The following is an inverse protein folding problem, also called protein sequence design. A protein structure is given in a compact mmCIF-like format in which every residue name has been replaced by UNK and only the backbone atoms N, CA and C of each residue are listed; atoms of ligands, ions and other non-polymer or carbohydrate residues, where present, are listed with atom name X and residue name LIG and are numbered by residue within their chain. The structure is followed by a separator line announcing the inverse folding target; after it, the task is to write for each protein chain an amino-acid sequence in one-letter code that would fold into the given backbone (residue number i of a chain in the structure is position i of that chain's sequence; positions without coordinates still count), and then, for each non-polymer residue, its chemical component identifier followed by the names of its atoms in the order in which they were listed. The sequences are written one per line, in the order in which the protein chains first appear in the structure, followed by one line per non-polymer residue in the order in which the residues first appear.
data_IF_418940802019
#
_entry.id   IF_418940802019
#
_cell.length_a   1.000
_cell.length_b   1.000
_cell.length_c   1.000
_cell.angle_alpha   90.00
_cell.angle_beta   90.00
_cell.angle_gamma   90.00
#
_symmetry.space_group_name_H-M   'P 1'
#
loop_
_entity.id
_entity.type
_entity.pdbx_description
1 polymer ?
#
# COMPACT_ATOMS: atom_id res chain seq x y z
N UNK A 1 3.75 23.68 6.76
CA UNK A 1 3.18 22.76 5.55
C UNK A 1 1.83 22.38 4.99
N UNK A 2 1.55 23.09 4.19
CA UNK A 2 0.12 23.09 3.95
C UNK A 2 -0.13 21.20 3.12
N UNK A 3 -1.58 21.06 2.90
CA UNK A 3 -1.98 20.12 2.58
C UNK A 3 -1.19 19.29 0.59
N UNK A 4 -1.23 20.55 0.03
CA UNK A 4 -0.53 20.42 -0.89
C UNK A 4 0.98 19.96 -1.22
N UNK A 5 2.08 20.51 -0.22
CA UNK A 5 3.14 19.95 -0.14
C UNK A 5 3.35 18.53 1.04
N UNK A 6 2.38 17.87 1.45
CA UNK A 6 2.31 16.97 2.23
C UNK A 6 1.71 15.76 1.34
N UNK A 7 0.50 16.27 0.61
CA UNK A 7 0.19 15.06 -0.54
C UNK A 7 1.60 15.19 -1.47
N UNK A 8 2.15 16.24 -1.79
CA UNK A 8 3.84 15.66 -3.08
C UNK A 8 4.56 14.82 -2.16
N UNK A 9 4.68 14.97 -1.42
CA UNK A 9 6.16 14.30 -0.58
C UNK A 9 5.04 13.06 -0.34
N UNK A 10 3.67 12.36 0.33
CA UNK A 10 3.50 11.49 0.43
C UNK A 10 3.15 10.63 -0.40
N UNK A 11 3.50 11.28 -1.87
CA UNK A 11 2.48 11.39 -3.47
C UNK A 11 3.05 9.56 -3.74
N UNK A 12 4.74 9.91 -3.61
CA UNK A 12 5.50 8.79 -4.26
C UNK A 12 5.85 7.29 -3.23
N UNK A 13 5.81 7.62 -1.96
CA UNK A 13 5.80 6.47 -1.06
C UNK A 13 5.00 5.57 -1.31
N UNK A 14 3.79 5.53 -1.29
CA UNK A 14 3.47 4.48 -1.58
C UNK A 14 3.22 3.42 -3.10
N UNK A 15 3.96 4.58 -3.77
CA UNK A 15 3.70 3.90 -5.38
C UNK A 15 5.65 3.03 -5.23
N UNK A 16 6.17 3.59 -5.11
CA UNK A 16 7.81 2.81 -4.38
C UNK A 16 7.92 2.11 -3.73
N UNK A 17 7.44 2.15 -2.58
CA UNK A 17 6.81 1.04 -1.64
C UNK A 17 6.28 -0.29 -2.10
N UNK A 18 5.06 0.11 -2.68
CA UNK A 18 4.54 -1.35 -3.33
C UNK A 18 5.60 -1.61 -4.51
N UNK A 19 6.04 -1.12 -4.99
CA UNK A 19 7.02 -1.76 -6.32
C UNK A 19 8.24 -2.62 -5.26
N UNK A 20 8.87 -2.04 -4.26
CA UNK A 20 9.47 -2.36 -3.57
C UNK A 20 9.13 -3.30 -2.71
N UNK A 21 7.96 -3.86 -2.08
CA UNK A 21 7.03 -4.73 -1.60
C UNK A 21 7.13 -5.84 -2.42
N UNK A 22 6.44 -5.72 -4.10
CA UNK A 22 6.22 -6.12 -4.83
C UNK A 22 7.56 -7.87 -5.55
N UNK A 23 8.55 -6.36 -5.30
CA UNK A 23 9.73 -7.23 -5.46
C UNK A 23 10.52 -8.37 -4.95
N UNK A 24 10.23 -7.72 -3.35
CA UNK A 24 10.67 -8.42 -2.10
C UNK A 24 10.09 -9.97 -2.32
N UNK A 25 8.56 -9.80 -2.42
CA UNK A 25 7.65 -10.92 -2.44
C UNK A 25 7.61 -11.66 -3.53
N UNK A 26 8.24 -11.50 -4.66
CA UNK A 26 8.62 -12.46 -6.23
C UNK A 26 10.16 -12.65 -5.75
N UNK A 27 11.03 -12.31 -5.55
CA UNK A 27 12.52 -12.73 -5.30
C UNK A 27 12.15 -13.86 -3.48
N UNK A 28 11.14 -13.33 -3.04
CA UNK A 28 11.04 -14.46 -1.81
C UNK A 28 10.45 -15.68 -2.17
N UNK A 29 9.98 -15.70 -3.50
CA UNK A 29 9.73 -17.25 -3.89
C UNK A 29 10.60 -17.69 -4.84
N UNK A 30 10.96 -17.07 -5.36
CA UNK A 30 12.52 -17.50 -6.13
C UNK A 30 13.35 -18.30 -5.33
N UNK A 31 13.74 -17.51 -4.16
CA UNK A 31 14.88 -18.03 -3.21
C UNK A 31 14.44 -18.15 -2.15
N UNK A 32 13.04 -18.99 -2.10
CA UNK A 32 12.44 -19.99 -0.94
C UNK A 32 13.04 -19.45 0.28
N UNK A 33 12.86 -17.76 0.36
CA UNK A 33 12.91 -16.98 1.61
C UNK A 33 11.95 -16.63 2.46
N UNK A 34 11.39 -17.16 3.63
CA UNK A 34 10.52 -16.99 3.94
C UNK A 34 10.57 -15.47 5.30
N UNK A 35 11.93 -15.11 5.50
CA UNK A 35 12.50 -13.98 6.14
C UNK A 35 11.81 -12.95 4.95
N UNK A 36 12.21 -12.61 3.74
CA UNK A 36 12.15 -11.94 2.75
C UNK A 36 10.79 -12.00 2.61
N UNK A 37 9.95 -12.74 2.39
CA UNK A 37 8.29 -12.52 2.31
C UNK A 37 7.77 -11.99 3.13
N UNK A 38 8.34 -12.16 4.78
CA UNK A 38 7.51 -11.61 5.79
C UNK A 38 7.72 -10.29 5.79
N UNK A 39 9.21 -9.76 4.90
CA UNK A 39 9.59 -8.48 5.21
C UNK A 39 8.74 -7.69 4.22
N UNK A 40 8.65 -8.56 2.93
CA UNK A 40 7.49 -7.95 1.57
C UNK A 40 6.07 -7.70 1.91
N UNK A 41 5.65 -8.35 3.15
CA UNK A 41 4.52 -8.52 3.99
C UNK A 41 4.77 -7.62 4.76
N UNK A 42 4.80 -7.37 5.74
CA UNK A 42 5.35 -5.86 6.33
C UNK A 42 5.36 -4.46 5.43
N UNK A 43 5.84 -4.45 4.66
CA UNK A 43 6.08 -3.27 4.00
C UNK A 43 5.07 -3.11 2.90
N UNK A 44 4.13 -4.25 2.18
CA UNK A 44 2.96 -4.01 1.96
C UNK A 44 1.62 -3.47 2.43
N UNK A 45 1.87 -3.76 4.32
CA UNK A 45 0.93 -3.01 5.00
C UNK A 45 1.21 -2.02 5.43
N UNK A 46 3.06 -1.90 5.39
CA UNK A 46 2.96 0.04 5.79
C UNK A 46 2.79 1.08 4.85
N UNK A 47 2.82 0.47 3.34
CA UNK A 47 2.11 0.98 2.47
C UNK A 47 1.11 0.80 2.72
N UNK A 48 -0.05 0.15 2.80
CA UNK A 48 -1.48 0.26 2.64
C UNK A 48 -2.28 1.63 4.47
N UNK A 49 -1.38 1.78 5.01
CA UNK A 49 -1.65 2.41 6.30
C UNK A 49 -0.90 3.65 5.39
N UNK A 50 0.11 3.88 4.97
CA UNK A 50 0.63 5.51 4.46
C UNK A 50 -0.06 5.97 3.31
N UNK A 51 -0.87 5.15 2.43
CA UNK A 51 -1.50 5.63 1.59
C UNK A 51 -3.07 6.33 2.00
N UNK A 52 -3.47 6.13 3.54
CA UNK A 52 -4.72 6.54 4.06
C UNK A 52 -4.28 7.79 3.95
N UNK A 53 -3.10 8.36 4.50
CA UNK A 53 -3.18 10.01 4.76
C UNK A 53 -2.34 10.64 3.15
N UNK A 54 -1.77 9.75 2.64
CA UNK A 54 -1.99 10.27 1.23
C UNK A 54 -3.10 10.56 0.76
N UNK A 55 -3.86 9.53 0.50
CA UNK A 55 -5.31 9.86 0.18
C UNK A 55 -6.21 10.78 0.47
N UNK A 56 -6.11 11.19 2.21
CA UNK A 56 -6.50 12.28 2.14
C UNK A 56 -6.29 13.26 2.29
N UNK A 57 -4.81 14.08 1.97
CA UNK A 57 -4.26 14.58 1.70
C UNK A 57 -4.80 15.48 0.20
N UNK A 58 -4.61 14.21 -0.54
CA UNK A 58 -4.98 14.63 -2.04
C UNK A 58 -6.30 15.30 -2.31
N UNK A 59 -7.07 14.17 -1.44
CA UNK A 59 -8.87 15.01 -1.50
C UNK A 59 -8.57 16.65 -0.96
N UNK A 60 -7.71 16.43 0.35
CA UNK A 60 -7.67 18.42 0.67
C UNK A 60 -7.13 18.91 -0.27
N UNK A 61 -5.97 18.84 -0.64
CA UNK A 61 -5.64 19.23 -2.03
C UNK A 61 -5.99 19.38 -3.55
N UNK A 62 -7.05 18.48 -3.46
CA UNK A 62 -8.13 18.80 -4.99
C UNK A 62 -9.25 19.86 -4.76
N UNK A 63 -9.41 19.72 -3.56
CA UNK A 63 -10.46 21.22 -3.01
C UNK A 63 -9.98 22.31 -3.05
N UNK A 64 -8.73 22.80 -2.57
CA UNK A 64 -7.75 23.91 -2.61
C UNK A 64 -7.79 23.89 -4.20
N UNK A 65 -7.12 23.23 -5.11
CA UNK A 65 -7.29 23.06 -6.47
C UNK A 65 -8.12 23.68 -7.51
N UNK A 66 -9.26 23.11 -7.28
CA UNK A 66 -10.77 23.20 -7.56
C UNK A 66 -11.76 24.94 -7.49
N UNK A 67 -10.90 25.24 -6.47
CA UNK A 67 -11.64 27.24 -5.97
C UNK A 67 -10.57 27.59 -6.89
N UNK A 68 -9.30 27.19 -7.52
CA UNK A 68 -8.61 27.99 -8.47
C UNK A 68 -8.85 27.64 -9.82
N UNK A 69 -9.28 28.55 -10.19
CA UNK A 69 -10.14 28.71 -12.08
C UNK A 69 -8.97 28.49 -12.77
N UNK A 70 -9.63 26.94 -13.69
CA UNK A 70 -8.52 26.41 -14.91
C UNK A 70 -8.19 25.14 -14.96
N UNK A 71 -8.76 24.36 -13.45
CA UNK A 71 -8.39 23.08 -14.07
C UNK A 71 -10.02 22.29 -14.41
N UNK A 72 -9.42 21.74 -15.37
CA UNK A 72 -10.80 20.62 -16.02
C UNK A 72 -11.82 19.97 -14.62
N UNK A 73 -12.93 20.09 -14.54
CA UNK A 73 -13.82 18.94 -13.86
C UNK A 73 -13.38 17.73 -14.06
N UNK A 74 -13.25 17.11 -16.01
CA UNK A 74 -12.86 16.04 -16.38
C UNK A 74 -11.94 15.61 -15.91
N UNK A 75 -10.85 16.22 -15.68
CA UNK A 75 -9.11 16.29 -15.21
C UNK A 75 -9.45 15.72 -13.73
N UNK A 76 -10.18 16.67 -13.17
CA UNK A 76 -10.06 16.28 -11.47
C UNK A 76 -10.70 14.87 -11.02
N UNK A 77 -12.09 14.78 -11.96
CA UNK A 77 -13.07 13.38 -11.70
C UNK A 77 -12.36 12.26 -12.26
N UNK A 78 -11.15 12.28 -13.25
CA UNK A 78 -10.52 11.07 -13.80
C UNK A 78 -9.24 10.82 -12.71
N UNK A 79 -8.79 11.69 -12.38
CA UNK A 79 -7.60 11.52 -11.09
C UNK A 79 -8.27 10.82 -9.60
N UNK A 80 -9.35 11.29 -9.14
CA UNK A 80 -10.28 10.81 -8.58
C UNK A 80 -10.37 9.46 -8.22
N UNK A 81 -11.04 9.08 -9.54
CA UNK A 81 -11.22 7.72 -9.81
C UNK A 81 -10.36 6.96 -10.00
N UNK A 82 -9.29 7.53 -10.71
CA UNK A 82 -8.14 6.45 -10.06
C UNK A 82 -7.43 6.78 -8.85
N UNK A 83 -6.98 7.48 -8.30
CA UNK A 83 -6.83 7.22 -6.77
C UNK A 83 -8.04 6.38 -6.09
N UNK A 84 -9.20 6.78 -6.35
CA UNK A 84 -9.86 5.57 -5.52
C UNK A 84 -9.65 4.32 -5.93
N UNK A 85 -9.62 3.85 -7.21
CA UNK A 85 -9.39 2.73 -7.97
C UNK A 85 -7.95 2.10 -7.37
N UNK A 86 -6.76 2.82 -7.25
CA UNK A 86 -5.93 2.14 -6.64
C UNK A 86 -5.87 2.41 -5.31
N UNK A 87 -6.68 3.28 -4.17
CA UNK A 87 -6.67 3.00 -3.36
C UNK A 87 -7.33 1.68 -2.56
N UNK A 88 -8.30 1.47 -3.28
CA UNK A 88 -9.14 0.39 -2.80
C UNK A 88 -8.19 -1.58 -3.46
N UNK A 89 -7.32 -0.94 -4.16
CA UNK A 89 -6.25 -1.78 -4.77
C UNK A 89 -5.40 -2.27 -3.33
N UNK A 90 -4.80 -1.05 -3.14
CA UNK A 90 -3.52 -0.88 -1.52
C UNK A 90 -4.17 -1.64 -0.63
N UNK A 91 -5.47 -0.94 -0.18
CA UNK A 91 -6.12 -1.71 0.65
C UNK A 91 -6.49 -2.95 1.09
N UNK A 92 -6.25 -3.63 -0.24
CA UNK A 92 -6.97 -4.75 0.08
C UNK A 92 -5.51 -5.97 -0.03
N UNK A 93 -4.92 -5.50 -0.43
CA UNK A 93 -3.52 -5.99 -0.87
C UNK A 93 -2.86 -5.84 0.73
N UNK A 94 -2.77 -4.43 1.54
CA UNK A 94 -2.69 -4.66 2.87
C UNK A 94 -3.33 -5.57 3.78
N UNK A 95 -4.57 -5.74 3.68
CA UNK A 95 -5.12 -6.35 3.85
C UNK A 95 -4.80 -8.10 4.32
N UNK A 96 -4.85 -8.80 2.81
CA UNK A 96 -4.15 -9.69 2.72
C UNK A 96 -2.73 -10.02 3.59
N UNK A 97 -1.81 -9.44 3.12
CA UNK A 97 -0.42 -8.68 3.96
C UNK A 97 -1.14 -8.92 5.36
N UNK A 98 -1.59 -8.15 5.79
CA UNK A 98 -1.46 -8.63 7.26
C UNK A 98 -2.20 -9.53 7.89
N UNK A 99 -3.69 -9.94 7.31
CA UNK A 99 -3.87 -11.48 7.20
C UNK A 99 -2.86 -12.68 7.49
N UNK A 100 -2.08 -12.56 6.29
CA UNK A 100 -0.84 -13.40 5.97
C UNK A 100 -0.14 -13.10 7.20
N UNK A 101 0.57 -12.22 7.51
CA UNK A 101 1.65 -12.18 8.56
C UNK A 101 0.52 -12.30 10.00
N UNK A 102 -0.41 -12.54 10.36
CA UNK A 102 -0.81 -12.81 11.46
C UNK A 102 -1.18 -14.00 11.49
N UNK A 103 -1.36 -14.75 10.41
CA UNK A 103 -1.12 -16.08 10.40
C UNK A 103 0.11 -16.89 10.65
N UNK A 104 1.65 -16.42 9.86
CA UNK A 104 2.54 -16.09 9.94
C UNK A 104 3.02 -16.39 11.76
N UNK A 105 2.42 -15.21 12.37
CA UNK A 105 2.95 -15.03 14.01
C UNK A 105 2.14 -16.58 14.43
N UNK A 106 0.56 -17.00 14.21
CA UNK A 106 0.16 -17.92 15.13
C UNK A 106 0.60 -19.04 14.43
N UNK A 107 1.30 -19.18 13.24
CA UNK A 107 1.94 -20.80 13.18
C UNK A 107 3.46 -20.62 13.58
N UNK A 108 4.02 -19.80 14.14
CA UNK A 108 5.38 -19.55 14.39
C UNK A 108 5.33 -20.02 16.24
N UNK A 109 4.09 -19.99 16.76
CA UNK A 109 3.51 -20.50 18.00
C UNK A 109 3.12 -22.20 17.85
N UNK A 110 2.93 -22.26 16.89
CA UNK A 110 2.65 -23.90 16.62
C UNK A 110 3.61 -24.81 16.16
N UNK A 111 3.15 -26.20 15.58
CA UNK A 111 4.22 -27.40 15.24
C UNK A 111 4.61 -26.79 13.82
N UNK A 112 5.69 -26.84 13.95
CA UNK A 112 6.78 -26.36 12.52
C UNK A 112 6.26 -26.96 11.64
N UNK A 113 5.34 -28.26 10.83
CA UNK A 113 4.77 -28.42 9.93
C UNK A 113 3.32 -27.35 9.76
N UNK A 114 2.83 -26.45 10.69
CA UNK A 114 2.21 -25.38 10.29
C UNK A 114 2.37 -24.60 9.24
N UNK A 115 3.66 -23.97 9.70
CA UNK A 115 4.61 -22.92 8.53
C UNK A 115 4.34 -23.22 6.77
N UNK A 116 4.79 -24.41 6.68
CA UNK A 116 4.68 -24.46 5.49
C UNK A 116 3.49 -24.58 4.74
N UNK A 117 2.67 -24.93 5.24
CA UNK A 117 0.84 -24.57 5.02
C UNK A 117 0.70 -23.03 4.93
N UNK A 118 1.17 -21.99 6.07
CA UNK A 118 1.01 -21.02 5.86
C UNK A 118 1.33 -20.00 5.25
N UNK A 119 2.89 -20.62 4.58
CA UNK A 119 3.22 -20.07 4.00
C UNK A 119 2.68 -19.86 2.33
N UNK A 120 2.02 -20.93 1.88
CA UNK A 120 1.78 -21.25 0.61
C UNK A 120 0.17 -20.46 0.43
#
# INVERSE_FOLDING_TARGET
MNFDHLHLLLNHVPIIGFVIALALFVASFAGRNTDLRRSALIVFAVVALVTIPTFVSGVAADRTIANDAGISEALGKRHEGAAMLGLWFVMATGGAAMTALWRFRRTAAGPPRADIVAVL
#
